data_IF_177415917504
#
_entry.id   IF_177415917504
#
_cell.length_a   1.000
_cell.length_b   1.000
_cell.length_c   1.000
_cell.angle_alpha   90.00
_cell.angle_beta   90.00
_cell.angle_gamma   90.00
#
_symmetry.space_group_name_H-M   'P 1'
#
loop_
_entity.id
_entity.type
_entity.pdbx_description
1 polymer ?
#
# COMPACT_ATOMS: atom_id res chain seq x y z
N UNK A 1 19.02 -4.38 -0.28
CA UNK A 1 17.92 -5.85 0.54
C UNK A 1 17.64 -5.68 1.76
N UNK A 2 16.50 -6.56 1.54
CA UNK A 2 15.89 -6.11 3.71
C UNK A 2 16.79 -7.19 4.35
N UNK A 3 16.91 -6.95 5.16
CA UNK A 3 17.70 -7.36 6.29
C UNK A 3 17.63 -6.94 7.73
N UNK A 4 17.36 -8.28 8.81
CA UNK A 4 16.95 -8.56 10.01
C UNK A 4 18.60 -8.94 10.63
N UNK A 5 18.28 -8.12 11.50
CA UNK A 5 19.73 -8.44 12.71
C UNK A 5 19.70 -8.36 13.86
N UNK A 6 19.96 -9.53 14.45
CA UNK A 6 19.67 -9.84 15.57
C UNK A 6 18.54 -9.77 16.14
N UNK A 7 17.35 -9.70 15.17
CA UNK A 7 16.03 -9.12 15.55
C UNK A 7 15.08 -9.93 17.11
N UNK A 8 14.95 -9.02 18.12
CA UNK A 8 14.13 -9.58 19.27
C UNK A 8 12.71 -8.84 19.41
N UNK A 9 11.28 -9.96 19.27
CA UNK A 9 9.99 -8.97 19.02
C UNK A 9 9.42 -9.89 20.60
N UNK A 10 8.66 -9.42 21.17
CA UNK A 10 7.79 -9.35 22.45
C UNK A 10 6.37 -9.10 21.87
N UNK A 11 5.26 -9.60 22.12
CA UNK A 11 4.12 -8.96 22.32
C UNK A 11 3.55 -9.53 23.73
N UNK A 12 3.43 -8.79 24.79
CA UNK A 12 3.06 -8.52 26.21
C UNK A 12 4.39 -9.48 26.78
N UNK A 13 3.85 -10.79 27.17
CA UNK A 13 5.02 -11.53 27.89
C UNK A 13 5.79 -12.48 27.22
N UNK A 14 4.99 -12.55 25.55
CA UNK A 14 4.93 -13.70 24.75
C UNK A 14 6.34 -13.18 23.89
N UNK A 15 7.69 -13.99 24.25
CA UNK A 15 8.64 -13.74 23.22
C UNK A 15 7.94 -14.64 21.46
N UNK A 16 7.96 -13.55 20.75
CA UNK A 16 7.84 -14.19 19.34
C UNK A 16 9.28 -14.49 18.34
N UNK A 17 9.89 -13.65 18.58
CA UNK A 17 11.38 -14.17 17.90
C UNK A 17 12.41 -13.88 18.90
N UNK A 18 13.39 -14.50 18.91
CA UNK A 18 14.86 -14.00 19.54
C UNK A 18 15.58 -13.96 18.80
N UNK A 19 16.82 -13.43 18.94
CA UNK A 19 18.01 -12.97 17.91
C UNK A 19 17.42 -13.57 16.44
N UNK A 20 16.56 -13.33 15.64
CA UNK A 20 16.84 -13.39 14.55
C UNK A 20 17.23 -12.66 13.36
N UNK A 21 17.80 -13.66 12.60
CA UNK A 21 18.59 -13.46 11.15
C UNK A 21 18.34 -13.84 10.27
N UNK A 22 17.86 -12.90 9.23
CA UNK A 22 17.54 -13.26 7.65
C UNK A 22 17.79 -11.96 6.96
N UNK A 23 18.05 -12.22 5.26
CA UNK A 23 17.66 -11.55 4.41
C UNK A 23 17.00 -11.60 3.06
N UNK A 24 16.49 -10.70 2.82
CA UNK A 24 15.77 -10.70 1.67
C UNK A 24 16.40 -9.87 0.15
N UNK A 25 16.48 -10.74 -0.71
CA UNK A 25 17.61 -9.84 -1.56
C UNK A 25 16.61 -9.31 -2.85
N UNK A 26 16.75 -8.50 -3.87
CA UNK A 26 16.00 -8.36 -4.86
C UNK A 26 15.60 -9.47 -5.69
N UNK A 27 14.54 -9.49 -6.30
CA UNK A 27 13.82 -10.61 -7.25
C UNK A 27 13.48 -11.72 -6.39
N UNK A 28 13.81 -11.49 -5.32
CA UNK A 28 13.58 -12.87 -4.44
C UNK A 28 11.97 -13.11 -4.16
N UNK A 29 11.22 -14.62 -4.22
CA UNK A 29 10.22 -14.73 -3.65
C UNK A 29 9.87 -15.41 -2.43
N UNK A 30 9.81 -14.84 -1.56
CA UNK A 30 9.68 -15.89 0.14
C UNK A 30 8.31 -15.68 0.38
N UNK A 31 8.32 -17.67 1.04
CA UNK A 31 6.99 -17.76 1.49
C UNK A 31 6.93 -17.95 3.36
N UNK A 32 6.35 -16.90 4.33
CA UNK A 32 5.75 -17.25 5.02
C UNK A 32 5.25 -18.44 5.81
N UNK A 33 5.90 -19.40 6.63
CA UNK A 33 4.76 -20.55 7.29
C UNK A 33 4.80 -20.50 8.69
N UNK A 34 3.85 -21.10 9.41
CA UNK A 34 3.90 -21.32 10.54
C UNK A 34 2.41 -21.24 11.21
N UNK A 35 2.50 -22.03 12.54
CA UNK A 35 1.37 -22.47 13.05
C UNK A 35 0.75 -20.75 13.81
N UNK A 36 -0.64 -20.72 13.55
CA UNK A 36 -1.46 -20.19 14.53
C UNK A 36 -0.57 -19.37 15.63
N UNK A 37 -0.07 -18.29 15.97
CA UNK A 37 0.22 -17.60 17.32
C UNK A 37 1.95 -17.27 17.34
N UNK A 38 2.34 -17.95 15.98
CA UNK A 38 3.83 -17.77 15.71
C UNK A 38 4.23 -16.48 15.19
N UNK A 39 3.45 -15.13 15.47
CA UNK A 39 4.43 -14.15 15.11
C UNK A 39 3.97 -13.63 13.48
N UNK A 40 3.24 -14.68 13.02
CA UNK A 40 3.42 -14.08 11.48
C UNK A 40 3.26 -12.78 11.19
N UNK A 41 1.81 -11.92 11.65
CA UNK A 41 0.99 -10.99 11.63
C UNK A 41 1.71 -9.74 12.36
N UNK A 42 2.49 -10.23 13.24
CA UNK A 42 3.51 -9.41 14.15
C UNK A 42 4.65 -8.71 13.02
N UNK A 43 4.96 -9.80 12.49
CA UNK A 43 6.15 -9.88 11.14
C UNK A 43 5.95 -9.12 10.68
N UNK A 44 4.46 -9.06 9.66
CA UNK A 44 4.15 -8.11 8.77
C UNK A 44 4.17 -6.76 9.53
N UNK A 45 3.58 -6.57 10.47
CA UNK A 45 3.57 -5.06 11.51
C UNK A 45 4.97 -4.53 11.63
N UNK A 46 5.56 -5.50 11.63
CA UNK A 46 7.07 -4.74 12.41
C UNK A 46 7.97 -4.16 10.70
N UNK A 47 7.40 -4.88 9.52
CA UNK A 47 7.78 -4.70 7.96
C UNK A 47 7.05 -3.40 7.82
N UNK A 48 5.38 -3.15 8.34
CA UNK A 48 4.72 -2.19 7.85
C UNK A 48 5.03 -1.14 8.97
N UNK A 49 5.72 -1.08 9.71
CA UNK A 49 6.22 0.04 10.66
C UNK A 49 5.38 0.52 12.31
N UNK A 50 4.33 -0.50 12.21
CA UNK A 50 3.43 -0.80 13.19
C UNK A 50 4.21 -1.10 14.46
N UNK A 51 5.03 -1.63 13.87
CA UNK A 51 5.69 -2.29 14.96
C UNK A 51 6.89 -2.49 15.08
N UNK A 52 7.83 -1.85 16.80
CA UNK A 52 9.42 -2.10 16.52
C UNK A 52 10.08 -2.84 17.56
N UNK A 53 11.02 -3.51 16.64
CA UNK A 53 11.84 -4.28 17.36
C UNK A 53 11.78 -3.89 19.00
N UNK A 54 11.86 -4.79 20.24
CA UNK A 54 12.42 -5.09 21.30
C UNK A 54 14.12 -4.59 21.54
N UNK A 55 14.81 -5.31 20.12
CA UNK A 55 16.22 -5.83 19.96
C UNK A 55 16.54 -6.03 18.83
N UNK A 56 17.86 -5.30 18.75
CA UNK A 56 17.88 -6.03 16.93
C UNK A 56 17.86 -4.74 16.20
N UNK A 57 17.91 -4.77 15.00
CA UNK A 57 17.21 -4.12 13.94
C UNK A 57 16.64 -4.83 12.54
N UNK A 58 15.84 -3.65 12.13
CA UNK A 58 15.26 -3.99 11.29
C UNK A 58 15.33 -2.59 9.54
N UNK A 59 16.24 -3.38 8.19
CA UNK A 59 16.79 -2.43 7.62
C UNK A 59 16.45 -2.58 6.06
N UNK A 60 16.16 -1.81 5.41
CA UNK A 60 16.48 -1.63 3.67
C UNK A 60 15.90 -0.36 3.11
N UNK A 61 16.53 -0.71 2.41
CA UNK A 61 17.23 0.90 1.18
C UNK A 61 15.73 1.60 1.53
N UNK A 62 16.44 3.10 1.87
CA UNK A 62 15.01 3.94 2.10
C UNK A 62 14.53 4.61 0.69
N UNK A 63 14.91 4.23 -0.28
CA UNK A 63 13.87 3.96 -2.05
C UNK A 63 12.93 3.14 -2.04
N UNK A 64 13.14 2.28 -1.08
CA UNK A 64 11.92 1.12 -1.36
C UNK A 64 10.80 1.63 -0.65
N UNK A 65 9.41 1.70 -1.57
CA UNK A 65 7.77 1.27 -1.05
C UNK A 65 7.26 0.26 -0.67
N UNK A 66 7.15 0.32 0.48
CA UNK A 66 6.25 -1.33 1.20
C UNK A 66 4.67 -1.24 0.59
N UNK A 67 4.15 -1.97 -0.52
CA UNK A 67 3.07 -2.27 -0.82
C UNK A 67 2.55 -3.74 0.06
N UNK A 68 1.16 -3.44 0.66
CA UNK A 68 0.73 -4.12 1.50
C UNK A 68 -0.60 -4.15 1.10
N UNK A 69 -1.32 -5.21 0.98
CA UNK A 69 -2.43 -6.27 0.58
C UNK A 69 -3.12 -6.15 2.23
N UNK A 70 -4.38 -5.48 2.25
CA UNK A 70 -5.43 -5.71 3.26
C UNK A 70 -5.82 -6.85 3.22
N UNK A 71 -5.62 -7.67 4.49
CA UNK A 71 -6.86 -9.08 4.70
C UNK A 71 -7.84 -8.85 4.10
N UNK A 72 -8.72 -7.46 4.75
CA UNK A 72 -10.01 -7.16 4.85
C UNK A 72 -10.63 -6.20 3.36
N UNK A 73 -11.64 -6.30 2.72
CA UNK A 73 -12.00 -5.55 1.80
C UNK A 73 -12.96 -4.26 2.69
N UNK A 74 -13.46 -3.90 3.14
CA UNK A 74 -14.56 -2.90 3.58
C UNK A 74 -15.50 -2.91 2.41
N UNK A 75 -17.20 -3.04 2.98
CA UNK A 75 -17.92 -2.88 1.72
C UNK A 75 -18.38 -1.35 1.67
N UNK A 76 -17.38 -1.33 0.54
CA UNK A 76 -17.17 0.34 -0.10
C UNK A 76 -18.35 0.86 -0.92
N UNK A 77 -19.15 1.85 -0.50
CA UNK A 77 -20.26 2.23 -1.75
C UNK A 77 -18.93 2.94 -3.04
N UNK A 78 -17.77 3.46 -2.64
CA UNK A 78 -17.03 4.29 -3.26
C UNK A 78 -17.11 3.19 -4.73
N UNK A 79 -16.73 3.70 -6.02
CA UNK A 79 -15.97 3.03 -7.05
C UNK A 79 -15.33 2.83 -6.35
N UNK A 80 -14.86 1.37 -7.52
CA UNK A 80 -13.45 0.53 -7.41
C UNK A 80 -12.40 1.47 -7.91
N UNK A 81 -12.81 1.83 -8.84
CA UNK A 81 -11.36 2.69 -9.47
C UNK A 81 -10.80 4.13 -8.47
N UNK A 82 -11.80 5.06 -7.89
CA UNK A 82 -11.75 5.51 -6.71
C UNK A 82 -10.94 4.71 -5.41
N UNK A 83 -11.22 3.77 -5.30
CA UNK A 83 -10.97 3.37 -4.13
C UNK A 83 -9.52 2.18 -4.31
N UNK A 84 -9.06 2.05 -5.67
CA UNK A 84 -7.91 1.91 -6.42
C UNK A 84 -6.85 2.56 -6.18
N UNK A 85 -7.67 3.92 -6.58
CA UNK A 85 -6.53 5.19 -6.68
C UNK A 85 -5.97 5.91 -4.79
N UNK A 86 -7.08 5.28 -4.13
CA UNK A 86 -6.81 5.45 -2.66
C UNK A 86 -5.22 4.82 -2.25
N UNK A 87 -4.90 3.57 -3.10
CA UNK A 87 -3.14 3.19 -2.27
C UNK A 87 -2.35 4.23 -2.79
N UNK A 88 -2.79 5.33 -3.43
CA UNK A 88 -1.21 6.26 -3.96
C UNK A 88 -1.54 7.31 -2.76
N UNK A 89 -0.73 7.26 -2.16
CA UNK A 89 -1.51 8.52 -0.74
C UNK A 89 -0.77 9.65 -1.51
N UNK A 90 -0.29 10.00 -2.19
CA UNK A 90 1.12 11.40 -2.69
C UNK A 90 -0.27 11.95 -3.81
N UNK A 91 -0.62 10.70 -4.32
CA UNK A 91 -1.82 11.22 -5.43
C UNK A 91 -2.68 12.00 -4.81
N UNK A 92 -3.44 11.50 -3.63
CA UNK A 92 -4.51 11.80 -3.21
C UNK A 92 -4.27 13.13 -1.91
N UNK A 93 -3.00 13.12 -1.42
CA UNK A 93 -2.80 14.51 -0.66
C UNK A 93 -2.11 15.44 -2.13
N UNK A 94 -1.67 15.32 -3.10
CA UNK A 94 -1.88 16.56 -3.94
C UNK A 94 -2.99 16.56 -4.55
N UNK A 95 -3.97 16.34 -4.74
CA UNK A 95 -5.10 16.45 -5.34
C UNK A 95 -5.88 17.04 -4.52
N UNK A 96 -5.65 16.40 -2.63
CA UNK A 96 -6.34 17.69 -1.84
C UNK A 96 -6.13 18.75 -1.55
N UNK A 97 -4.68 18.82 -1.50
CA UNK A 97 -3.83 19.99 -1.73
C UNK A 97 -3.79 21.22 -3.22
N UNK A 98 -4.04 20.93 -4.22
CA UNK A 98 -4.39 21.43 -5.40
C UNK A 98 -6.31 22.23 -5.06
N UNK A 99 -7.26 21.19 -4.60
CA UNK A 99 -8.61 21.78 -4.24
C UNK A 99 -8.56 22.92 -3.22
N UNK A 100 -7.63 22.37 -2.27
CA UNK A 100 -7.58 23.81 -1.27
C UNK A 100 -6.74 24.97 -1.55
N UNK A 101 -5.80 24.74 -2.60
CA UNK A 101 -5.23 26.31 -3.36
C UNK A 101 -6.42 26.67 -4.34
N UNK A 102 -7.01 26.06 -5.02
CA UNK A 102 -7.82 26.65 -5.41
C UNK A 102 -9.20 27.32 -5.26
N UNK A 103 -9.29 27.18 -3.78
CA UNK A 103 -10.77 27.50 -3.05
C UNK A 103 -10.08 28.80 -2.02
N UNK A 104 -8.56 28.80 -2.25
CA UNK A 104 -7.81 30.04 -1.27
C UNK A 104 -7.51 30.74 -2.22
N UNK A 105 -7.85 30.76 -3.65
CA UNK A 105 -7.07 31.76 -4.36
C UNK A 105 -5.99 31.59 -5.12
N UNK A 106 -5.07 30.59 -4.46
CA UNK A 106 -3.40 30.64 -4.30
C UNK A 106 -2.99 30.44 -5.65
N UNK A 107 -2.72 31.12 -7.03
CA UNK A 107 -2.82 31.18 -7.88
C UNK A 107 -0.91 29.97 -8.30
N UNK A 108 -0.12 30.78 -7.08
CA UNK A 108 1.18 30.50 -7.63
C UNK A 108 1.35 29.31 -6.83
N UNK A 109 0.84 28.51 -5.54
CA UNK A 109 0.34 27.03 -5.00
C UNK A 109 0.07 26.37 -5.94
N UNK A 110 -1.19 26.61 -6.31
CA UNK A 110 -1.95 25.83 -7.78
C UNK A 110 -0.87 25.59 -8.75
N UNK A 111 0.10 26.60 -9.35
CA UNK A 111 0.84 25.99 -10.08
C UNK A 111 1.52 25.23 -10.12
N UNK A 112 2.24 25.75 -8.80
CA UNK A 112 3.26 24.53 -7.99
C UNK A 112 2.99 23.00 -8.14
N UNK A 113 1.70 23.31 -7.40
CA UNK A 113 1.03 21.44 -7.26
C UNK A 113 0.69 20.95 -8.42
N UNK A 114 0.07 21.52 -9.65
CA UNK A 114 0.21 21.50 -10.83
C UNK A 114 1.37 20.54 -11.61
N UNK A 115 2.77 21.53 -11.64
CA UNK A 115 3.85 20.76 -12.13
C UNK A 115 3.94 19.56 -11.13
N UNK A 116 3.28 19.45 -9.88
CA UNK A 116 4.09 18.36 -9.22
C UNK A 116 3.28 17.36 -9.74
N UNK A 117 2.10 17.66 -9.14
CA UNK A 117 0.85 16.70 -9.70
C UNK A 117 1.05 16.50 -11.32
N UNK A 118 1.70 16.59 -12.57
CA UNK A 118 2.26 16.35 -13.87
C UNK A 118 3.58 14.79 -13.43
N UNK A 119 4.65 15.88 -12.63
CA UNK A 119 5.53 15.06 -12.62
C UNK A 119 5.57 13.81 -11.83
N UNK A 120 4.50 13.53 -11.12
CA UNK A 120 3.91 12.73 -10.20
C UNK A 120 2.88 11.21 -11.60
N UNK A 121 3.05 11.48 -12.35
CA UNK A 121 1.89 11.27 -13.47
C UNK A 121 0.36 11.15 -13.07
N UNK A 122 -0.21 11.94 -12.55
CA UNK A 122 -1.84 12.13 -11.61
C UNK A 122 -2.29 12.68 -13.03
N UNK A 123 -2.21 12.84 -13.71
CA UNK A 123 -3.07 12.99 -15.38
C UNK A 123 -2.86 11.66 -15.39
N UNK A 124 -2.51 10.57 -15.51
CA UNK A 124 -2.18 9.14 -16.08
C UNK A 124 -2.82 8.56 -14.34
N UNK A 125 -2.80 8.86 -13.88
CA UNK A 125 -3.67 7.87 -12.69
C UNK A 125 -4.52 7.36 -13.32
N UNK A 126 -5.82 7.51 -13.03
CA UNK A 126 -6.86 7.16 -13.53
C UNK A 126 -6.64 6.13 -14.45
N UNK A 127 -5.86 6.40 -15.89
CA UNK A 127 -6.07 5.45 -17.02
C UNK A 127 -5.20 3.96 -16.57
N UNK A 128 -4.13 4.63 -15.80
CA UNK A 128 -2.79 3.54 -14.68
C UNK A 128 -4.02 2.32 -14.46
N UNK A 129 -4.61 3.11 -12.90
CA UNK A 129 -5.68 2.20 -12.52
C UNK A 129 -7.03 1.37 -13.06
N UNK A 130 -7.58 2.10 -14.34
CA UNK A 130 -8.40 1.53 -15.26
C UNK A 130 -7.24 -0.07 -15.70
N UNK A 131 -5.94 0.18 -16.38
CA UNK A 131 -5.37 -0.95 -17.04
C UNK A 131 -5.06 -1.92 -15.81
N UNK A 132 -4.50 -1.52 -14.48
CA UNK A 132 -4.23 -1.91 -13.50
C UNK A 132 -5.53 -3.78 -13.24
N UNK A 133 -6.51 -2.58 -13.08
CA UNK A 133 -7.90 -3.52 -13.00
C UNK A 133 -8.53 -4.40 -14.05
N UNK A 134 -8.37 -3.84 -15.10
CA UNK A 134 -8.24 -4.80 -16.48
C UNK A 134 -7.22 -6.02 -16.25
N UNK A 135 -5.68 -6.09 -16.29
CA UNK A 135 -5.03 -6.84 -16.06
C UNK A 135 -5.24 -7.84 -14.74
N UNK A 136 -6.00 -7.44 -13.89
CA UNK A 136 -6.62 -8.35 -12.60
C UNK A 136 -7.98 -9.07 -13.02
N UNK A 137 -8.56 -8.89 -14.31
CA UNK A 137 -9.62 -9.38 -15.01
C UNK A 137 -10.55 -8.51 -14.56
N UNK A 138 -10.23 -7.39 -14.13
CA UNK A 138 -12.21 -6.12 -14.27
C UNK A 138 -12.54 -6.25 -15.88
N UNK A 139 -13.60 -6.38 -15.76
CA UNK A 139 -14.40 -5.94 -17.67
C UNK A 139 -14.52 -4.25 -17.53
N UNK A 140 -14.65 -3.51 -18.93
CA UNK A 140 -14.84 -2.67 -18.77
C UNK A 140 -16.25 -2.03 -18.38
N UNK A 141 -16.50 -0.80 -17.65
CA UNK A 141 -17.10 -0.25 -16.44
C UNK A 141 -17.61 -0.78 -15.56
N UNK A 142 -16.92 -1.73 -14.87
CA UNK A 142 -16.78 -2.25 -13.64
C UNK A 142 -16.17 -1.60 -12.61
N UNK A 143 -15.03 -1.01 -13.27
CA UNK A 143 -14.22 0.07 -12.42
C UNK A 143 -14.88 1.42 -11.94
N UNK A 144 -16.43 1.12 -12.53
CA UNK A 144 -17.29 2.66 -11.96
C UNK A 144 -18.55 2.05 -10.80
N UNK A 145 -17.97 1.12 -10.93
CA UNK A 145 -19.39 0.13 -10.11
C UNK A 145 -19.12 0.45 -8.52
N UNK A 146 -19.60 0.31 -7.39
CA UNK A 146 -19.34 0.41 -6.00
C UNK A 146 -18.48 -0.98 -5.64
N UNK A 147 -17.79 -0.85 -5.02
CA UNK A 147 -16.67 -1.72 -4.18
C UNK A 147 -17.99 -2.42 -3.65
N UNK A 148 -18.64 -2.35 -2.80
CA UNK A 148 -19.88 -3.36 -1.95
C UNK A 148 -20.51 -4.49 -3.11
N UNK A 149 -20.78 -3.60 -4.90
CA UNK A 149 -20.96 -4.88 -5.66
C UNK A 149 -20.53 -6.42 -6.10
N UNK A 150 -19.54 -6.20 -5.46
CA UNK A 150 -18.03 -6.85 -6.06
C UNK A 150 -18.33 -8.51 -4.84
N UNK A 151 -18.29 -9.78 -5.38
CA UNK A 151 -17.86 -10.87 -4.34
C UNK A 151 -16.37 -10.62 -3.61
N UNK A 152 -16.48 -11.38 -2.54
CA UNK A 152 -15.42 -11.34 -1.45
C UNK A 152 -14.05 -12.10 -2.26
N UNK A 153 -13.68 -12.63 -3.68
CA UNK A 153 -12.74 -12.95 -4.22
C UNK A 153 -12.19 -12.09 -5.17
N UNK A 154 -13.30 -10.78 -5.71
CA UNK A 154 -12.96 -10.03 -6.32
C UNK A 154 -12.90 -8.89 -5.22
N UNK A 155 -12.91 -8.40 -4.63
CA UNK A 155 -12.61 -7.69 -3.35
C UNK A 155 -11.15 -7.78 -3.06
N UNK A 156 -10.66 -8.86 -2.72
CA UNK A 156 -9.42 -9.54 -2.42
C UNK A 156 -8.40 -8.64 -3.75
N UNK A 157 -9.12 -9.23 -5.03
CA UNK A 157 -8.63 -8.63 -6.03
C UNK A 157 -8.16 -7.07 -6.50
N UNK A 158 -9.06 -6.31 -5.71
CA UNK A 158 -9.18 -4.84 -5.64
C UNK A 158 -8.40 -4.42 -4.33
N UNK A 159 -8.02 -5.06 -3.80
CA UNK A 159 -7.23 -4.82 -2.11
C UNK A 159 -5.54 -5.10 -3.07
N UNK A 160 -5.37 -6.23 -4.03
CA UNK A 160 -4.12 -6.39 -4.60
C UNK A 160 -4.26 -5.11 -5.46
N UNK A 161 -5.07 -4.97 -6.14
CA UNK A 161 -4.66 -3.37 -7.36
C UNK A 161 -4.56 -1.79 -6.63
N UNK A 162 -5.12 -1.77 -5.61
CA UNK A 162 -5.16 -0.53 -4.29
C UNK A 162 -3.50 -0.75 -3.83
N UNK A 163 -3.05 -2.18 -3.75
CA UNK A 163 -1.50 -1.89 -3.18
C UNK A 163 -0.51 -2.20 -4.58
N UNK A 164 -1.01 -2.34 -5.53
CA UNK A 164 0.24 -2.60 -6.44
C UNK A 164 0.09 -0.97 -7.43
N UNK A 165 -1.10 -0.18 -6.66
CA UNK A 165 -1.39 1.10 -7.91
C UNK A 165 0.14 2.24 -7.31
N UNK A 166 0.19 1.77 -6.08
CA UNK A 166 1.40 2.51 -5.60
C UNK A 166 2.68 2.43 -6.35
N UNK A 167 3.72 4.19 -5.91
CA UNK A 167 4.34 4.23 -7.03
C UNK A 167 5.73 3.57 -6.86
N UNK A 168 6.35 2.75 -7.60
CA UNK A 168 7.51 2.14 -7.68
C UNK A 168 8.81 2.78 -8.10
#
# INVERSE_FOLDING_TARGET
>A
MLQFRSLTLRRGPRLLFRDARFQIHPGQKVGITGANGTGKSSLFALLLGELQPDEGELRWPREWVIAHVAQETPSDARPAIEYVLDGDRELRETERALEQAEKAGDGEGQARLHAYFEAIGGYQARSRAAQLLHGLGFRAGQETQPVSRFSGGWRMRLNLARALICRS
#
